data_IF_102472885830
#
_entry.id   IF_102472885830
#
_cell.length_a   1.000
_cell.length_b   1.000
_cell.length_c   1.000
_cell.angle_alpha   90.00
_cell.angle_beta   90.00
_cell.angle_gamma   90.00
#
_symmetry.space_group_name_H-M   'P 1'
#
loop_
_entity.id
_entity.type
_entity.pdbx_description
1 polymer ?
#
# COMPACT_ATOMS: atom_id res chain seq x y z
N UNK A 1 -38.81 -34.75 -7.10
CA UNK A 1 -37.78 -35.43 -5.91
C UNK A 1 -36.66 -35.02 -5.45
N UNK A 2 -36.46 -34.79 -4.05
CA UNK A 2 -35.42 -34.33 -3.54
C UNK A 2 -34.50 -35.69 -4.45
N UNK A 3 -33.11 -35.61 -4.32
CA UNK A 3 -31.90 -36.20 -4.51
C UNK A 3 -30.86 -36.23 -3.57
N UNK A 4 -30.97 -36.59 -2.96
CA UNK A 4 -29.85 -36.71 -2.02
C UNK A 4 -28.68 -37.24 -2.23
N UNK A 5 -27.53 -36.24 -2.03
CA UNK A 5 -26.22 -36.53 -2.75
C UNK A 5 -25.67 -37.34 -1.12
N UNK A 6 -24.98 -38.15 -1.21
CA UNK A 6 -24.16 -38.87 -0.35
C UNK A 6 -22.20 -38.86 -0.67
N UNK A 7 -21.49 -37.55 -0.61
CA UNK A 7 -20.21 -37.29 -0.46
C UNK A 7 -19.42 -37.90 0.44
N UNK A 8 -18.38 -38.48 -0.30
CA UNK A 8 -17.30 -39.44 0.43
C UNK A 8 -15.65 -38.57 -0.03
N UNK A 9 -15.56 -38.42 1.22
CA UNK A 9 -13.67 -38.13 1.40
C UNK A 9 -12.66 -38.78 1.47
N UNK A 10 -12.66 -40.15 1.34
CA UNK A 10 -11.49 -40.76 1.36
C UNK A 10 -11.87 -41.79 -0.20
N UNK A 11 -10.52 -42.76 -0.77
CA UNK A 11 -10.68 -43.98 -1.68
C UNK A 11 -12.12 -44.53 -1.83
N UNK A 12 -12.99 -44.68 -2.53
CA UNK A 12 -14.57 -45.01 -2.58
C UNK A 12 -13.84 -46.50 -3.22
N UNK A 13 -13.21 -47.62 -2.62
CA UNK A 13 -13.62 -49.02 -3.58
C UNK A 13 -14.56 -49.58 -2.83
N UNK A 14 -15.59 -50.01 -3.88
CA UNK A 14 -16.96 -50.08 -4.00
C UNK A 14 -16.92 -50.53 -5.79
N UNK A 15 -17.83 -51.71 -5.42
CA UNK A 15 -18.46 -52.28 -6.81
C UNK A 15 -19.59 -52.29 -6.79
N UNK A 16 -20.49 -51.76 -8.03
CA UNK A 16 -22.06 -50.73 -7.76
C UNK A 16 -22.64 -52.05 -8.86
N UNK A 17 -23.60 -53.04 -8.51
CA UNK A 17 -24.31 -53.96 -9.46
C UNK A 17 -25.54 -53.80 -9.43
N UNK A 18 -25.81 -53.17 -10.66
CA UNK A 18 -26.92 -52.82 -10.83
C UNK A 18 -27.60 -52.47 -12.44
N UNK A 19 -28.84 -52.95 -12.73
CA UNK A 19 -29.16 -53.38 -13.96
C UNK A 19 -29.63 -51.94 -14.72
N UNK A 20 -29.21 -50.81 -15.61
CA UNK A 20 -29.21 -49.84 -15.97
C UNK A 20 -30.24 -50.04 -17.43
N UNK A 21 -31.01 -49.81 -17.55
CA UNK A 21 -31.69 -49.49 -18.95
C UNK A 21 -31.83 -48.53 -19.64
N UNK A 22 -30.53 -47.85 -19.55
CA UNK A 22 -30.06 -46.12 -20.14
C UNK A 22 -28.84 -46.06 -20.29
N UNK A 23 -28.15 -44.72 -20.58
CA UNK A 23 -27.25 -44.31 -20.57
C UNK A 23 -27.14 -44.10 -18.82
N UNK A 24 -25.77 -44.50 -18.91
CA UNK A 24 -25.24 -43.96 -17.26
C UNK A 24 -24.53 -42.61 -17.48
N UNK A 25 -24.84 -41.30 -16.81
CA UNK A 25 -23.43 -40.14 -16.96
C UNK A 25 -23.27 -40.34 -15.84
N UNK A 26 -21.89 -40.49 -15.34
CA UNK A 26 -20.75 -40.33 -14.40
C UNK A 26 -20.37 -38.86 -14.41
N UNK A 27 -20.17 -37.64 -13.43
CA UNK A 27 -19.63 -36.52 -13.60
C UNK A 27 -19.10 -36.79 -12.45
N UNK A 28 -17.78 -36.55 -12.41
CA UNK A 28 -16.46 -36.52 -11.51
C UNK A 28 -15.99 -35.17 -11.38
N UNK A 29 -16.63 -34.46 -10.31
CA UNK A 29 -15.95 -33.28 -10.09
C UNK A 29 -14.62 -33.70 -9.07
N UNK A 30 -13.49 -33.98 -10.21
CA UNK A 30 -12.11 -33.53 -9.85
C UNK A 30 -11.88 -32.24 -9.02
N UNK A 31 -11.58 -32.47 -7.38
CA UNK A 31 -11.48 -30.97 -7.04
C UNK A 31 -10.14 -30.17 -7.48
N UNK A 32 -10.32 -29.33 -8.24
CA UNK A 32 -8.88 -28.97 -9.06
C UNK A 32 -7.56 -28.96 -7.72
N UNK A 33 -6.85 -30.27 -7.74
CA UNK A 33 -5.51 -30.17 -6.71
C UNK A 33 -4.76 -28.38 -6.88
N UNK A 34 -5.31 -27.41 -6.33
CA UNK A 34 -4.58 -26.31 -6.80
C UNK A 34 -3.50 -26.77 -6.12
N UNK A 35 -2.01 -26.20 -6.54
CA UNK A 35 -0.45 -25.72 -6.43
C UNK A 35 -0.84 -24.59 -5.25
N UNK A 36 0.33 -24.24 -4.55
CA UNK A 36 0.80 -22.81 -3.70
C UNK A 36 0.93 -21.91 -4.81
N UNK A 37 1.08 -21.95 -5.99
CA UNK A 37 1.58 -21.08 -7.12
C UNK A 37 0.68 -20.75 -7.41
N UNK A 38 -0.22 -21.43 -7.58
CA UNK A 38 -1.72 -21.56 -8.61
C UNK A 38 -2.60 -20.46 -7.44
N UNK A 39 -2.71 -20.85 -5.90
CA UNK A 39 -3.23 -20.25 -5.28
C UNK A 39 -2.80 -18.72 -5.10
N UNK A 40 -1.29 -18.80 -4.84
CA UNK A 40 -0.41 -17.73 -5.35
C UNK A 40 -1.00 -17.01 -6.22
N UNK A 41 -0.95 -16.77 -7.43
CA UNK A 41 -1.34 -15.86 -8.69
C UNK A 41 -2.70 -15.63 -8.42
N UNK A 42 -4.03 -16.59 -8.17
CA UNK A 42 -5.13 -16.59 -8.03
C UNK A 42 -5.17 -15.31 -6.58
N UNK A 43 -4.98 -14.83 -5.38
CA UNK A 43 -4.87 -14.29 -4.43
C UNK A 43 -4.20 -13.07 -5.05
N UNK A 44 -2.67 -12.82 -5.64
CA UNK A 44 -2.36 -11.72 -6.22
C UNK A 44 -3.28 -11.06 -7.45
N UNK A 45 -4.41 -12.16 -8.36
CA UNK A 45 -4.78 -11.13 -9.09
C UNK A 45 -6.62 -11.02 -8.55
N UNK A 46 -6.77 -11.46 -7.61
CA UNK A 46 -7.81 -10.93 -6.99
C UNK A 46 -7.85 -9.57 -6.10
N UNK A 47 -6.33 -9.07 -6.08
CA UNK A 47 -6.08 -8.06 -5.21
C UNK A 47 -5.30 -7.07 -5.96
N UNK A 48 -5.73 -7.47 -7.90
CA UNK A 48 -4.80 -6.56 -8.84
C UNK A 48 -5.69 -5.08 -8.75
N UNK A 49 -4.51 -3.87 -9.14
CA UNK A 49 -4.80 -2.94 -8.89
C UNK A 49 -3.64 -2.15 -9.65
N UNK A 50 -3.87 -1.01 -10.32
CA UNK A 50 -3.04 -0.28 -11.63
C UNK A 50 -1.64 -0.24 -10.70
N UNK A 51 -0.52 -0.68 -11.28
CA UNK A 51 1.08 -1.00 -11.01
C UNK A 51 1.78 0.43 -10.68
N UNK A 52 1.39 0.58 -9.24
CA UNK A 52 2.22 1.67 -8.82
C UNK A 52 4.13 2.57 -9.13
N UNK A 53 4.60 0.98 -9.68
CA UNK A 53 6.00 0.86 -10.60
C UNK A 53 5.81 1.79 -12.23
N UNK A 54 4.68 1.33 -12.59
CA UNK A 54 3.96 1.66 -14.21
C UNK A 54 3.76 3.25 -13.84
N UNK A 55 2.84 3.40 -12.65
CA UNK A 55 2.17 4.67 -12.24
C UNK A 55 3.47 5.83 -12.03
N UNK A 56 4.39 5.30 -11.37
CA UNK A 56 5.82 6.34 -11.10
C UNK A 56 6.51 6.50 -11.94
N UNK A 57 6.66 5.60 -13.30
CA UNK A 57 7.59 5.66 -14.51
C UNK A 57 6.35 6.99 -15.35
N UNK A 58 5.39 6.70 -15.22
CA UNK A 58 4.09 7.76 -16.06
C UNK A 58 4.66 8.59 -15.51
N UNK A 59 4.58 8.85 -14.21
CA UNK A 59 4.70 10.53 -13.25
C UNK A 59 6.11 10.89 -13.55
N UNK A 60 7.12 10.57 -13.68
CA UNK A 60 8.95 10.78 -14.08
C UNK A 60 8.93 11.18 -15.27
N UNK A 61 8.36 10.27 -15.94
CA UNK A 61 8.45 10.94 -17.73
C UNK A 61 7.80 12.27 -18.28
N UNK A 62 6.67 12.20 -17.81
CA UNK A 62 6.12 13.57 -17.57
C UNK A 62 7.01 14.70 -17.18
N UNK A 63 7.93 14.43 -16.35
CA UNK A 63 8.08 15.80 -15.42
C UNK A 63 10.17 15.59 -15.65
N UNK A 64 10.55 15.71 -16.84
CA UNK A 64 12.06 15.29 -17.18
C UNK A 64 13.44 16.24 -16.27
N UNK A 65 14.42 15.36 -15.57
CA UNK A 65 15.13 15.68 -15.52
C UNK A 65 16.07 16.67 -14.08
N UNK A 66 15.06 17.18 -13.33
CA UNK A 66 15.27 17.81 -11.79
C UNK A 66 14.88 17.47 -10.70
N UNK A 67 15.01 15.94 -10.75
CA UNK A 67 14.61 15.38 -9.08
C UNK A 67 15.64 15.53 -8.55
N UNK A 68 16.84 15.04 -8.67
CA UNK A 68 17.74 15.02 -7.65
C UNK A 68 18.57 16.22 -6.95
N UNK A 69 18.03 17.49 -7.64
CA UNK A 69 18.49 18.87 -7.64
C UNK A 69 17.30 19.24 -6.53
N UNK A 70 16.35 18.55 -6.77
CA UNK A 70 15.07 19.70 -6.26
C UNK A 70 14.39 19.02 -4.47
N UNK A 71 15.14 17.77 -4.43
CA UNK A 71 15.02 17.02 -3.25
C UNK A 71 16.32 17.54 -2.25
N UNK A 72 17.10 17.63 -2.38
CA UNK A 72 18.66 17.91 -1.79
C UNK A 72 18.37 18.67 -0.20
N UNK A 73 17.40 19.71 -0.35
CA UNK A 73 16.93 20.53 0.84
C UNK A 73 16.35 19.81 1.91
N UNK A 74 15.53 18.45 1.39
CA UNK A 74 14.76 17.55 2.49
C UNK A 74 15.48 16.59 2.96
N UNK A 75 16.81 15.80 1.79
CA UNK A 75 17.97 15.33 2.36
C UNK A 75 18.51 15.85 3.74
N UNK A 76 18.94 17.06 3.45
CA UNK A 76 19.59 17.95 4.94
C UNK A 76 18.63 18.72 6.12
N UNK A 77 17.71 18.70 5.85
CA UNK A 77 16.49 18.88 7.03
C UNK A 77 16.75 17.71 7.67
N UNK A 78 16.63 18.08 9.32
CA UNK A 78 17.45 17.25 10.41
C UNK A 78 15.79 16.22 10.38
N UNK A 79 14.73 16.89 9.99
CA UNK A 79 13.63 16.31 10.60
C UNK A 79 13.05 15.07 9.87
N UNK A 80 13.39 15.51 8.00
CA UNK A 80 13.77 14.35 7.56
C UNK A 80 14.68 12.95 8.39
N UNK A 81 15.77 13.43 8.23
CA UNK A 81 17.19 13.00 8.76
C UNK A 81 16.53 11.91 10.37
N UNK A 82 15.79 12.30 11.01
CA UNK A 82 15.21 11.72 11.91
C UNK A 82 14.56 10.45 11.72
N UNK A 83 13.54 11.00 10.84
CA UNK A 83 12.67 9.90 10.21
C UNK A 83 13.06 8.84 9.65
N UNK A 84 14.34 8.96 8.88
CA UNK A 84 14.76 8.16 7.84
C UNK A 84 15.90 7.36 8.91
N UNK A 85 16.48 7.80 9.25
CA UNK A 85 17.76 7.00 10.78
C UNK A 85 17.32 6.67 11.52
N UNK A 86 16.27 7.64 12.57
CA UNK A 86 16.05 7.13 13.54
C UNK A 86 15.14 5.95 13.74
N UNK A 87 14.72 5.76 15.20
CA UNK A 87 13.68 4.54 15.70
C UNK A 87 12.73 4.86 16.18
N UNK A 88 12.35 6.19 17.06
CA UNK A 88 11.37 6.38 17.44
C UNK A 88 10.13 7.12 16.73
N UNK A 89 10.55 7.65 15.49
CA UNK A 89 9.45 8.66 14.14
C UNK A 89 9.29 7.87 13.44
N UNK A 90 8.17 7.30 13.38
CA UNK A 90 7.48 5.97 12.78
C UNK A 90 7.00 7.05 11.01
N UNK A 91 6.13 8.10 11.67
CA UNK A 91 5.35 8.82 10.63
C UNK A 91 6.36 10.32 9.88
N UNK A 92 7.12 10.60 8.72
CA UNK A 92 7.03 11.81 7.94
C UNK A 92 5.50 12.36 7.11
N UNK A 93 4.85 13.44 7.52
CA UNK A 93 4.00 14.28 6.90
C UNK A 93 4.21 15.39 6.15
N UNK A 94 4.23 15.06 4.95
CA UNK A 94 4.70 16.42 4.04
C UNK A 94 3.67 17.14 3.35
N UNK A 95 2.90 18.13 3.75
CA UNK A 95 1.92 19.03 3.47
C UNK A 95 2.48 20.04 2.41
N UNK A 96 2.03 20.31 1.34
CA UNK A 96 1.98 21.50 0.27
C UNK A 96 1.24 21.65 -0.65
N UNK A 97 0.66 22.90 -1.01
CA UNK A 97 -0.33 23.26 -1.47
C UNK A 97 -0.23 22.41 -3.49
N UNK A 98 -1.02 22.77 -4.28
CA UNK A 98 -1.32 21.93 -5.66
C UNK A 98 0.55 22.83 -6.34
N UNK A 99 0.70 21.89 -7.29
CA UNK A 99 1.37 22.28 -7.73
C UNK A 99 3.15 22.83 -7.54
N UNK A 100 3.34 22.04 -5.84
CA UNK A 100 4.65 22.71 -5.53
C UNK A 100 5.86 21.31 -5.10
N UNK A 101 5.31 20.27 -6.00
CA UNK A 101 6.26 19.62 -6.31
C UNK A 101 6.36 18.42 -5.79
N UNK A 102 5.15 18.27 -4.75
CA UNK A 102 4.98 17.04 -3.75
C UNK A 102 5.65 15.29 -4.46
N UNK A 103 4.53 15.29 -5.82
CA UNK A 103 4.92 14.21 -6.34
C UNK A 103 6.40 13.43 -6.53
N UNK A 104 6.65 14.72 -7.52
CA UNK A 104 8.09 15.33 -7.61
C UNK A 104 9.17 14.78 -6.58
N UNK A 105 9.03 15.16 -5.15
CA UNK A 105 9.69 14.93 -4.16
C UNK A 105 9.68 13.60 -3.27
N UNK A 106 8.13 13.11 -3.55
CA UNK A 106 7.76 11.58 -3.19
C UNK A 106 8.63 10.77 -4.36
N UNK A 107 9.09 10.52 -5.38
CA UNK A 107 9.67 9.77 -6.48
C UNK A 107 11.11 9.92 -6.05
N UNK A 108 11.63 11.17 -6.11
CA UNK A 108 12.89 11.20 -5.43
C UNK A 108 13.27 10.67 -4.15
N UNK A 109 12.68 10.95 -3.38
CA UNK A 109 12.58 10.11 -2.41
C UNK A 109 12.76 8.69 -2.07
N UNK A 110 11.92 8.21 -2.96
CA UNK A 110 11.53 6.57 -3.05
C UNK A 110 12.57 6.24 -4.05
N UNK A 111 13.12 6.80 -4.95
CA UNK A 111 14.55 6.58 -5.32
C UNK A 111 15.78 6.77 -5.22
N UNK A 112 15.69 7.73 -3.43
CA UNK A 112 17.18 7.65 -3.01
C UNK A 112 17.32 6.43 -1.97
N UNK A 113 15.93 6.63 -1.23
CA UNK A 113 15.73 5.28 -0.44
C UNK A 113 15.90 3.74 -0.65
N UNK A 114 15.24 3.45 -2.12
CA UNK A 114 15.67 2.51 -3.23
C UNK A 114 17.35 2.27 -3.37
N UNK A 115 17.93 3.66 -3.18
CA UNK A 115 19.50 3.14 -3.87
C UNK A 115 20.19 3.17 -2.82
N UNK A 116 19.78 3.31 -1.58
CA UNK A 116 20.70 3.12 -0.01
C UNK A 116 20.77 1.62 0.24
N UNK A 117 20.38 0.55 -0.90
CA UNK A 117 20.17 -0.63 -0.58
C UNK A 117 21.55 -1.05 0.38
N UNK A 118 20.85 -1.38 1.76
CA UNK A 118 21.03 -2.24 2.45
C UNK A 118 20.10 -3.41 2.20
N UNK A 119 20.33 -5.14 1.74
CA UNK A 119 19.48 -6.21 1.63
C UNK A 119 18.36 -6.40 2.64
N UNK A 120 18.54 -5.36 3.76
CA UNK A 120 17.43 -5.29 4.81
C UNK A 120 16.52 -4.13 4.76
N UNK A 121 16.40 -3.46 3.91
CA UNK A 121 15.50 -2.27 3.82
C UNK A 121 14.71 -2.15 2.41
N UNK A 122 13.52 -2.37 2.73
CA UNK A 122 12.43 -2.16 1.51
C UNK A 122 11.65 -0.98 1.42
N UNK A 123 11.00 -0.35 -0.03
CA UNK A 123 10.52 0.58 -0.30
C UNK A 123 9.07 0.25 -1.51
N UNK A 124 7.85 0.32 -0.62
CA UNK A 124 6.58 0.52 -0.97
C UNK A 124 6.12 1.59 -1.38
N UNK A 125 5.24 1.95 -2.27
CA UNK A 125 4.83 3.20 -2.75
C UNK A 125 3.26 2.81 -2.83
N UNK A 126 2.62 4.49 -3.05
CA UNK A 126 1.22 4.20 -3.87
C UNK A 126 1.09 6.13 -3.71
N UNK A 127 0.06 5.97 -4.86
CA UNK A 127 0.08 7.51 -5.79
C UNK A 127 -1.51 7.49 -6.23
N UNK A 128 -2.03 8.39 -5.09
CA UNK A 128 -2.99 9.15 -5.56
C UNK A 128 -2.88 10.03 -6.83
N UNK A 129 -4.14 9.90 -7.84
CA UNK A 129 -3.90 10.90 -8.99
C UNK A 129 -5.22 11.31 -9.22
N UNK A 130 -5.71 12.46 -9.08
CA UNK A 130 -6.91 13.28 -9.43
C UNK A 130 -7.81 12.65 -10.81
N UNK A 131 -6.95 11.77 -11.76
CA UNK A 131 -7.41 11.87 -12.95
C UNK A 131 -7.90 10.19 -13.19
N UNK A 132 -7.62 9.26 -12.33
CA UNK A 132 -7.45 8.05 -12.22
C UNK A 132 -8.40 6.98 -10.80
N UNK A 133 -9.52 6.93 -11.30
CA UNK A 133 -10.70 6.94 -9.74
C UNK A 133 -10.06 5.54 -9.32
N UNK A 134 -9.41 4.73 -10.26
CA UNK A 134 -8.84 3.42 -10.08
C UNK A 134 -7.51 3.57 -8.96
N UNK A 135 -6.75 4.39 -8.63
CA UNK A 135 -5.82 4.68 -7.63
C UNK A 135 -6.13 5.63 -6.32
N UNK A 136 -7.54 5.82 -6.50
CA UNK A 136 -8.09 6.84 -5.60
C UNK A 136 -8.78 6.20 -4.59
N UNK A 137 -8.64 4.81 -3.87
CA UNK A 137 -9.09 4.39 -2.76
C UNK A 137 -8.74 3.66 -1.92
N UNK A 138 -8.87 3.92 -0.50
CA UNK A 138 -8.18 2.83 0.11
C UNK A 138 -7.80 1.76 -0.12
N UNK A 139 -8.97 1.08 -0.59
CA UNK A 139 -8.16 -0.63 -1.37
C UNK A 139 -6.89 -0.27 -2.44
N UNK A 140 -7.28 0.37 -3.16
CA UNK A 140 -6.55 0.96 -4.39
C UNK A 140 -4.98 0.96 -3.73
N UNK A 141 -4.76 1.69 -2.43
CA UNK A 141 -3.41 1.99 -1.93
C UNK A 141 -3.22 1.14 -0.91
N UNK A 142 -3.69 0.36 -0.51
CA UNK A 142 -3.39 -1.02 0.27
C UNK A 142 -2.89 -2.31 -0.33
N UNK A 143 -4.03 -2.47 -2.02
CA UNK A 143 -3.50 -3.37 -2.57
C UNK A 143 -2.37 -3.04 -3.46
N UNK A 144 -1.99 -1.79 -3.68
CA UNK A 144 -0.32 -1.38 -3.93
C UNK A 144 0.13 -2.35 -2.88
N UNK A 145 0.11 -1.61 -1.97
CA UNK A 145 1.41 -1.80 -0.75
C UNK A 145 1.56 -3.45 -0.72
N UNK A 146 0.63 -4.05 -0.34
CA UNK A 146 0.27 -5.45 -0.51
C UNK A 146 1.11 -6.17 -0.90
N UNK A 147 0.65 -6.31 -2.65
CA UNK A 147 1.00 -6.56 -3.71
C UNK A 147 2.70 -6.38 -4.16
N UNK A 148 3.12 -4.82 -3.90
CA UNK A 148 4.98 -4.79 -3.93
C UNK A 148 5.25 -5.27 -2.84
N UNK A 149 4.83 -5.51 -1.33
CA UNK A 149 5.16 -6.35 -0.57
C UNK A 149 5.57 -7.91 -0.66
N UNK A 150 4.29 -8.58 -0.60
CA UNK A 150 4.35 -9.92 -1.36
C UNK A 150 5.24 -9.95 -2.71
N UNK A 151 5.50 -9.52 -3.84
CA UNK A 151 6.37 -9.23 -4.84
C UNK A 151 8.07 -9.42 -4.28
N UNK A 152 8.18 -8.39 -3.30
CA UNK A 152 9.20 -8.05 -2.88
C UNK A 152 10.18 -9.50 -1.65
N UNK A 153 8.97 -9.93 -1.43
CA UNK A 153 9.42 -11.24 -0.16
C UNK A 153 8.42 -12.46 -0.22
N UNK A 154 8.74 -13.28 -0.90
CA UNK A 154 7.78 -14.32 -1.78
C UNK A 154 6.91 -15.22 -0.33
N UNK A 155 7.36 -15.44 0.72
CA UNK A 155 6.57 -15.90 1.88
C UNK A 155 5.86 -15.08 2.34
N UNK A 156 5.93 -14.21 2.09
CA UNK A 156 4.60 -13.45 2.72
C UNK A 156 3.27 -13.46 1.89
N UNK A 157 3.42 -14.32 0.95
CA UNK A 157 2.31 -14.53 -0.01
C UNK A 157 1.44 -15.54 0.86
N UNK A 158 2.12 -16.43 1.76
CA UNK A 158 1.28 -17.08 2.86
C UNK A 158 0.21 -16.09 3.44
N UNK A 159 0.56 -15.28 3.80
CA UNK A 159 -0.90 -14.28 4.42
C UNK A 159 -2.04 -14.22 3.57
N UNK A 160 -1.80 -13.79 2.43
CA UNK A 160 -3.19 -14.04 1.63
C UNK A 160 -3.70 -15.67 1.21
N UNK A 161 -2.66 -16.77 1.34
CA UNK A 161 -3.00 -17.93 0.79
C UNK A 161 -3.79 -18.51 2.28
N UNK A 162 -3.79 -18.23 3.35
CA UNK A 162 -4.13 -18.65 4.56
C UNK A 162 -5.43 -17.89 4.66
N UNK A 163 -5.78 -17.03 3.88
CA UNK A 163 -7.39 -16.51 3.42
C UNK A 163 -8.12 -16.88 2.72
N UNK A 164 -7.58 -17.80 1.27
CA UNK A 164 -7.93 -18.11 0.10
C UNK A 164 -9.02 -19.30 1.07
N UNK A 165 -10.42 -19.23 0.73
CA UNK A 165 -10.99 -20.11 0.76
C UNK A 165 -11.70 -21.30 -0.83
N UNK A 166 -10.25 -22.09 -0.52
CA UNK A 166 -10.15 -23.27 -1.74
C UNK A 166 -11.59 -23.69 -2.40
N UNK A 167 -12.42 -24.10 -1.61
CA UNK A 167 -14.14 -24.46 -1.96
C UNK A 167 -15.06 -23.24 -2.32
N UNK A 168 -14.73 -22.10 -2.05
CA UNK A 168 -15.45 -21.08 -2.21
C UNK A 168 -14.99 -20.10 -3.36
N UNK A 169 -13.60 -20.90 -3.48
CA UNK A 169 -12.77 -20.17 -4.83
C UNK A 169 -12.74 -18.40 -4.33
N UNK A 170 -12.92 -17.99 -3.04
CA UNK A 170 -12.82 -16.71 -2.63
C UNK A 170 -12.15 -16.09 -1.21
N UNK A 171 -11.63 -15.20 -0.93
CA UNK A 171 -10.87 -15.28 -0.04
C UNK A 171 -12.15 -14.66 1.12
N UNK A 172 -12.17 -15.68 2.29
CA UNK A 172 -12.70 -15.75 3.57
C UNK A 172 -12.85 -14.25 4.51
N UNK A 173 -11.83 -13.22 3.78
CA UNK A 173 -11.91 -11.70 4.20
C UNK A 173 -12.68 -10.84 3.23
N UNK A 174 -13.32 -10.02 3.51
CA UNK A 174 -13.67 -9.08 2.32
C UNK A 174 -12.82 -8.61 1.58
N UNK A 175 -11.92 -8.45 1.01
CA UNK A 175 -10.84 -7.77 0.17
C UNK A 175 -11.14 -6.76 -0.62
N UNK A 176 -12.52 -6.51 -0.59
CA UNK A 176 -12.96 -5.18 -1.29
C UNK A 176 -13.57 -4.20 -0.01
N UNK A 177 -13.03 -4.27 1.42
CA UNK A 177 -12.79 -3.90 2.67
C UNK A 177 -11.57 -3.10 2.79
N UNK A 178 -11.33 -1.73 2.96
CA UNK A 178 -10.25 -1.55 3.17
C UNK A 178 -9.73 -1.72 4.72
N UNK A 179 -10.83 -1.85 5.54
CA UNK A 179 -10.33 -2.60 6.90
C UNK A 179 -9.70 -4.32 6.67
N UNK A 180 -10.31 -5.12 6.09
CA UNK A 180 -9.89 -6.17 5.99
C UNK A 180 -8.13 -6.13 5.41
N UNK A 181 -7.89 -5.22 4.26
CA UNK A 181 -6.67 -5.53 3.82
C UNK A 181 -5.64 -4.66 4.40
N UNK A 182 -5.52 -3.64 5.03
CA UNK A 182 -5.38 -2.96 6.45
C UNK A 182 -4.62 -4.33 7.57
N UNK A 183 -5.37 -5.08 7.60
CA UNK A 183 -5.16 -6.20 8.69
C UNK A 183 -4.19 -7.34 8.03
N UNK A 184 -4.70 -7.06 6.51
CA UNK A 184 -3.40 -8.14 6.09
C UNK A 184 -2.38 -7.74 5.70
N UNK A 185 -2.20 -6.06 5.46
CA UNK A 185 -0.44 -5.53 5.44
C UNK A 185 -0.06 -5.88 6.59
N UNK A 186 -0.81 -5.26 8.09
CA UNK A 186 0.19 -5.88 8.95
C UNK A 186 0.43 -7.21 9.64
N UNK A 187 -0.46 -7.61 9.42
CA UNK A 187 0.19 -9.04 9.52
C UNK A 187 1.39 -9.95 8.69
N UNK A 188 1.07 -9.30 7.03
CA UNK A 188 2.87 -9.38 6.44
C UNK A 188 3.79 -8.50 7.00
N UNK A 189 3.64 -7.32 7.39
CA UNK A 189 4.69 -6.43 7.86
C UNK A 189 5.07 -7.44 9.15
N UNK A 190 4.43 -7.87 9.96
CA UNK A 190 4.72 -8.73 11.28
C UNK A 190 5.69 -9.50 10.67
N UNK A 191 5.27 -10.18 9.72
CA UNK A 191 5.91 -11.72 9.33
C UNK A 191 7.50 -11.37 8.32
N UNK A 192 7.48 -9.77 7.94
CA UNK A 192 8.17 -9.28 6.97
C UNK A 192 9.33 -9.28 7.49
N UNK A 193 10.64 -9.71 6.88
CA UNK A 193 12.23 -9.99 7.53
C UNK A 193 13.25 -8.98 7.11
N UNK A 194 12.65 -8.25 6.27
CA UNK A 194 12.99 -6.69 6.27
C UNK A 194 13.20 -5.67 7.64
N UNK A 195 14.61 -5.43 8.02
CA UNK A 195 14.94 -4.62 9.28
C UNK A 195 14.27 -2.75 8.79
N UNK A 196 14.28 -2.26 8.06
CA UNK A 196 12.99 -1.36 7.63
C UNK A 196 12.11 -1.62 6.63
N UNK A 197 11.12 -0.87 6.48
CA UNK A 197 9.95 -0.90 5.42
C UNK A 197 9.79 0.84 5.47
N UNK A 198 9.93 1.16 4.15
CA UNK A 198 9.76 2.61 3.71
C UNK A 198 7.83 2.22 3.11
N UNK A 199 6.95 2.95 3.63
CA UNK A 199 5.88 3.11 3.31
C UNK A 199 5.36 4.55 2.48
N UNK A 200 5.10 4.53 1.34
CA UNK A 200 4.91 5.92 1.12
C UNK A 200 3.71 6.03 0.26
N UNK A 201 2.80 7.05 1.13
CA UNK A 201 1.65 7.72 -0.15
C UNK A 201 1.54 9.01 -0.60
N UNK A 202 1.69 9.51 -1.86
CA UNK A 202 1.64 10.35 -2.40
C UNK A 202 0.34 10.65 -2.68
N UNK A 203 -0.42 12.58 -2.30
CA UNK A 203 -1.16 13.26 -2.87
C UNK A 203 -2.62 12.01 -1.94
N UNK A 204 -2.04 11.66 -0.97
CA UNK A 204 -3.58 11.23 0.16
C UNK A 204 -4.67 12.18 -0.03
N UNK A 205 -5.02 13.20 0.22
CA UNK A 205 -5.51 14.11 -0.11
C UNK A 205 -6.94 13.84 -1.43
N UNK A 206 -5.54 13.38 -2.31
CA UNK A 206 -7.26 12.74 -3.57
C UNK A 206 -7.46 11.53 -3.23
N UNK A 207 -7.42 11.04 -2.20
CA UNK A 207 -8.60 9.73 -2.00
C UNK A 207 -9.81 10.47 -1.62
N UNK A 208 -10.60 9.56 -2.16
CA UNK A 208 -12.27 9.99 -2.33
C UNK A 208 -13.14 9.17 -1.39
N UNK A 209 -12.65 8.34 -0.95
CA UNK A 209 -13.10 7.82 0.34
C UNK A 209 -13.00 8.50 1.73
N UNK A 210 -14.45 8.41 2.22
CA UNK A 210 -14.77 9.18 3.59
C UNK A 210 -14.01 8.67 4.90
N UNK A 211 -13.26 7.48 4.52
CA UNK A 211 -12.78 6.60 5.68
C UNK A 211 -11.24 7.08 5.83
N UNK A 212 -10.51 7.88 4.97
CA UNK A 212 -9.21 8.41 5.18
C UNK A 212 -8.78 8.86 6.61
N UNK A 213 -9.74 9.49 7.00
CA UNK A 213 -9.42 9.68 8.88
C UNK A 213 -9.41 8.50 8.98
N UNK A 214 -10.59 7.50 9.43
CA UNK A 214 -10.49 6.07 10.43
C UNK A 214 -9.03 5.25 10.06
N UNK A 215 -8.43 5.13 8.27
CA UNK A 215 -7.43 4.55 7.48
C UNK A 215 -6.11 5.81 8.83
N UNK A 216 -6.09 7.21 8.69
CA UNK A 216 -5.10 7.90 9.21
C UNK A 216 -4.95 7.38 10.73
N UNK A 217 -6.51 7.18 11.71
CA UNK A 217 -5.91 7.06 13.38
C UNK A 217 -5.44 5.64 13.56
N UNK A 218 -5.64 4.90 12.04
CA UNK A 218 -5.23 3.55 12.45
C UNK A 218 -3.92 3.65 12.06
N UNK A 219 -2.91 4.16 11.13
CA UNK A 219 -2.09 4.38 11.19
C UNK A 219 -1.25 4.37 12.29
N UNK A 220 -1.67 5.59 12.52
CA UNK A 220 -1.27 6.08 14.53
C UNK A 220 -1.48 5.16 15.53
N UNK A 221 -2.32 4.29 15.50
CA UNK A 221 -2.65 3.54 16.59
C UNK A 221 -1.95 2.09 16.42
N UNK A 222 -1.45 1.43 15.80
CA UNK A 222 -1.22 0.28 14.99
C UNK A 222 -0.03 0.26 13.87
N UNK A 223 -0.27 1.21 12.93
CA UNK A 223 1.00 1.39 12.07
C UNK A 223 1.97 2.15 12.59
N UNK A 224 2.26 2.59 13.70
CA UNK A 224 3.65 2.94 14.46
C UNK A 224 3.64 2.06 15.48
N UNK A 225 3.55 0.97 15.65
CA UNK A 225 3.41 0.23 17.41
C UNK A 225 5.58 -0.18 17.06
N UNK A 226 6.13 0.04 15.61
CA UNK A 226 7.14 -0.32 15.43
C UNK A 226 8.15 0.69 14.67
N UNK A 227 8.31 1.66 15.13
CA UNK A 227 8.80 3.02 14.46
C UNK A 227 9.88 2.98 14.00
N UNK A 228 10.76 1.97 14.72
CA UNK A 228 12.10 1.58 13.72
C UNK A 228 12.10 0.77 12.78
N UNK A 229 11.22 0.10 12.54
CA UNK A 229 11.32 -1.26 11.57
C UNK A 229 9.84 -0.44 10.53
N UNK A 230 8.89 0.43 10.91
CA UNK A 230 8.34 0.64 10.18
C UNK A 230 8.14 2.54 9.75
N UNK A 231 8.16 2.52 8.59
CA UNK A 231 8.15 4.22 8.18
C UNK A 231 7.36 4.58 7.37
N UNK A 232 6.51 5.20 7.30
CA UNK A 232 5.61 6.13 6.57
C UNK A 232 5.79 7.40 6.48
N UNK A 233 5.78 7.73 5.06
CA UNK A 233 5.73 9.22 4.71
C UNK A 233 4.16 9.27 3.61
N UNK A 234 3.66 10.54 4.20
CA UNK A 234 2.05 10.95 3.94
C UNK A 234 2.60 12.10 2.98
N UNK A 235 1.64 12.23 1.97
CA UNK A 235 2.09 13.73 1.38
C UNK A 235 0.80 14.30 1.31
N UNK A 236 0.33 15.20 1.18
CA UNK A 236 -1.30 16.05 0.74
C UNK A 236 -1.40 17.34 0.84
N UNK A 237 -2.16 17.93 0.48
CA UNK A 237 -2.36 19.64 0.44
C UNK A 237 -2.82 19.80 1.57
N UNK A 238 -2.38 21.05 2.22
CA UNK A 238 -2.85 21.36 3.84
C UNK A 238 -4.80 21.16 3.22
N UNK A 239 -5.42 20.95 4.52
CA UNK A 239 -7.08 20.33 4.94
C UNK A 239 -6.95 22.20 4.25
N UNK A 240 -8.35 22.83 3.85
CA UNK A 240 -9.16 23.91 3.75
C UNK A 240 -9.70 24.18 5.23
N UNK A 241 -10.38 25.52 5.77
CA UNK A 241 -10.71 25.82 6.79
C UNK A 241 -12.10 24.92 7.44
N UNK A 242 -12.53 24.51 6.82
CA UNK A 242 -14.20 23.43 7.05
C UNK A 242 -13.23 22.31 7.41
N UNK A 243 -12.62 21.83 6.26
CA UNK A 243 -11.89 20.63 6.28
C UNK A 243 -10.86 20.42 7.37
N UNK A 244 -10.18 20.91 7.80
CA UNK A 244 -9.21 21.26 8.85
C UNK A 244 -9.70 21.00 10.12
N UNK A 245 -11.09 21.58 10.39
CA UNK A 245 -11.41 21.68 11.64
C UNK A 245 -12.08 20.22 11.63
N UNK A 246 -12.79 19.71 10.49
CA UNK A 246 -13.33 18.44 10.56
C UNK A 246 -12.28 17.11 10.94
N UNK A 247 -10.76 16.87 10.14
CA UNK A 247 -10.06 16.20 9.87
C UNK A 247 -8.93 16.62 10.76
N UNK A 248 -8.35 17.87 10.90
CA UNK A 248 -7.18 18.38 12.21
C UNK A 248 -7.77 17.94 13.59
N UNK A 249 -8.80 18.47 13.85
CA UNK A 249 -9.45 17.70 15.34
C UNK A 249 -9.56 16.73 15.52
N UNK A 250 -10.03 15.74 14.67
CA UNK A 250 -10.16 14.33 15.12
C UNK A 250 -8.34 13.35 14.68
N UNK A 251 -7.74 14.18 13.55
CA UNK A 251 -6.33 13.66 13.42
C UNK A 251 -5.29 14.24 14.39
N UNK A 252 -4.78 15.49 14.86
CA UNK A 252 -4.60 15.89 16.17
C UNK A 252 -4.90 14.76 17.26
N UNK A 253 -6.03 15.09 17.70
CA UNK A 253 -6.40 13.62 18.75
C UNK A 253 -5.73 12.03 18.26
N UNK A 254 -6.09 11.65 17.03
CA UNK A 254 -5.12 10.40 16.65
C UNK A 254 -3.62 10.45 17.23
N UNK A 255 -3.24 11.50 16.29
CA UNK A 255 -1.74 11.68 16.60
C UNK A 255 -1.10 11.94 17.68
N UNK A 256 -2.15 12.80 19.09
CA UNK A 256 -1.69 13.25 20.02
C UNK A 256 -2.02 12.32 20.90
N UNK A 257 -1.53 10.73 21.40
CA UNK A 257 -1.08 10.47 22.83
C UNK A 257 0.23 10.81 22.77
N UNK A 258 0.71 11.86 24.04
CA UNK A 258 1.75 12.13 24.45
C UNK A 258 2.93 11.21 24.14
N UNK A 259 3.39 11.79 22.84
CA UNK A 259 5.18 11.24 22.71
C UNK A 259 5.61 11.19 21.24
N UNK A 260 6.18 12.20 20.85
CA UNK A 260 7.35 12.57 20.01
C UNK A 260 7.75 12.11 18.65
N UNK A 261 6.64 11.33 18.15
CA UNK A 261 6.90 10.47 16.96
C UNK A 261 6.64 11.03 15.57
N UNK A 262 5.86 12.44 15.83
CA UNK A 262 5.94 12.93 14.35
C UNK A 262 6.21 13.70 14.22
N UNK A 263 7.07 14.35 12.33
CA UNK A 263 7.19 15.15 11.76
C UNK A 263 5.83 15.57 10.51
N UNK A 264 6.06 16.75 10.93
CA UNK A 264 5.01 17.71 9.67
C UNK A 264 5.88 18.88 9.38
N UNK A 265 6.29 18.18 7.87
CA UNK A 265 7.33 19.32 7.29
C UNK A 265 6.15 19.93 6.37
N UNK A 266 5.63 21.36 6.45
CA UNK A 266 4.82 22.23 6.00
C UNK A 266 5.87 22.84 4.60
N UNK A 267 5.67 22.65 3.31
CA UNK A 267 5.95 23.02 2.53
C UNK A 267 5.36 24.52 1.98
N UNK A 268 5.02 25.44 3.37
CA UNK A 268 4.30 26.57 3.42
C UNK A 268 5.79 27.31 2.06
N UNK A 269 5.58 27.85 1.16
CA UNK A 269 6.19 28.87 0.22
C UNK A 269 7.24 29.46 0.35
N UNK A 270 8.30 27.81 0.06
CA UNK A 270 9.92 28.60 -0.36
C UNK A 270 9.59 29.52 -0.87
N UNK A 271 9.56 30.73 -0.93
CA UNK A 271 9.90 31.94 -1.91
C UNK A 271 11.36 31.75 -2.48
N UNK A 272 11.90 30.94 -2.24
CA UNK A 272 13.23 30.28 -2.71
C UNK A 272 12.72 29.57 -4.20
N UNK A 273 11.23 28.49 -4.43
CA UNK A 273 11.25 28.19 -5.52
C UNK A 273 11.25 29.18 -6.71
N UNK A 274 11.40 30.03 -6.54
CA UNK A 274 11.53 31.27 -7.51
C UNK A 274 12.73 31.87 -7.82
N UNK A 275 13.85 31.40 -7.47
CA UNK A 275 15.13 32.33 -7.46
C UNK A 275 16.18 30.65 -8.08
N UNK A 276 15.92 29.49 -7.90
CA UNK A 276 16.60 28.62 -8.72
C UNK A 276 16.08 28.60 -10.00
N UNK A 277 15.23 28.93 -10.26
CA UNK A 277 14.73 28.56 -11.39
C UNK A 277 15.16 29.88 -12.08
N UNK A 278 14.87 31.05 -11.83
CA UNK A 278 15.12 32.47 -12.73
C UNK A 278 16.97 32.72 -12.48
N UNK A 279 17.62 32.13 -12.12
CA UNK A 279 19.03 31.85 -11.99
C UNK A 279 19.34 31.27 -13.19
N UNK A 280 19.25 30.62 -13.60
CA UNK A 280 19.44 29.31 -14.71
C UNK A 280 19.47 30.03 -16.23
N UNK A 281 18.39 30.70 -16.52
CA UNK A 281 17.75 30.97 -17.43
C UNK A 281 18.25 32.81 -18.05
N UNK A 282 19.33 33.33 -17.35
CA UNK A 282 19.99 34.08 -17.71
C UNK A 282 21.58 33.90 -17.89
N UNK A 283 22.26 33.05 -17.55
CA UNK A 283 23.34 32.51 -18.07
C UNK A 283 23.61 31.74 -18.68
N UNK A 284 23.68 31.70 -19.96
CA UNK A 284 24.32 31.56 -21.17
C UNK A 284 23.26 31.65 -22.44
#
# INVERSE_FOLDING_TARGET
MMATSTTFNAANHGIQIGKNSGSITAEFHAARGYTTEDIDRICLHALRCPDSLAVKNRLKESKDRLVHQSIQWILEDPQYNGWENGDDVGLLWIKGGAGKGKTMLSIGLIEQLARAQDESTVVIYSFCQNADYELNTLEAILKGLILQLANQQTELKESLRRRWDIIQETFSEDVTSWQSLWNILLEMLARCKYSRVYMIVDALDECQDDDVIDFLKSIVRKGLDHPGKIKWMLTSRPWDGAERAHYEGPLLRAIIPATLDLIIIGLYCLSAFTTAFSKHILVN
#
